data_IF_860658056161
#
_entry.id   IF_860658056161
#
_cell.length_a   1.000
_cell.length_b   1.000
_cell.length_c   1.000
_cell.angle_alpha   90.00
_cell.angle_beta   90.00
_cell.angle_gamma   90.00
#
_symmetry.space_group_name_H-M   'P 1'
#
loop_
_entity.id
_entity.type
_entity.pdbx_description
1 polymer ?
#
# COMPACT_ATOMS: atom_id res chain seq x y z
N UNK A 1 -11.54 -4.70 -9.47
CA UNK A 1 -11.11 -6.23 -9.03
C UNK A 1 -9.30 -6.06 -9.57
N UNK A 2 -9.15 -7.15 -8.45
CA UNK A 2 -7.63 -7.41 -8.19
C UNK A 2 -6.27 -7.47 -9.40
N UNK A 3 -7.08 -7.28 -10.57
CA UNK A 3 -5.78 -7.18 -11.39
C UNK A 3 -5.70 -6.01 -11.94
N UNK A 4 -6.08 -5.02 -11.22
CA UNK A 4 -5.53 -3.44 -11.50
C UNK A 4 -3.76 -3.60 -10.31
N UNK A 5 -4.13 -4.41 -9.66
CA UNK A 5 -2.44 -4.51 -9.10
C UNK A 5 -1.46 -4.50 -10.15
N UNK A 6 -1.88 -4.89 -11.64
CA UNK A 6 -0.66 -4.95 -12.28
C UNK A 6 -0.01 -3.34 -12.87
N UNK A 7 -1.23 -2.47 -13.11
CA UNK A 7 -1.12 -1.17 -13.28
C UNK A 7 -0.60 -0.52 -12.04
N UNK A 8 -0.95 -0.79 -10.95
CA UNK A 8 -0.96 -0.10 -9.58
C UNK A 8 0.67 0.00 -9.22
N UNK A 9 1.32 -1.71 -9.58
CA UNK A 9 2.74 -1.39 -8.87
C UNK A 9 3.49 -1.12 -10.18
N UNK A 10 3.36 -0.78 -11.59
CA UNK A 10 4.10 -0.49 -12.82
C UNK A 10 4.57 1.08 -12.08
N UNK A 11 3.29 2.38 -11.21
CA UNK A 11 3.79 2.64 -10.66
C UNK A 11 4.92 2.95 -9.53
N UNK A 12 5.04 2.19 -9.24
CA UNK A 12 6.14 1.83 -8.02
C UNK A 12 7.04 0.49 -8.15
N UNK A 13 7.58 0.59 -9.70
CA UNK A 13 8.36 0.29 -10.02
C UNK A 13 8.49 -1.05 -10.49
N UNK A 14 7.06 -2.21 -10.96
CA UNK A 14 7.59 -3.03 -11.25
C UNK A 14 6.30 -3.57 -12.62
N UNK A 15 7.28 -3.49 -13.95
CA UNK A 15 6.85 -3.95 -15.00
C UNK A 15 6.67 -5.18 -15.08
N UNK A 16 5.04 -5.66 -15.10
CA UNK A 16 4.51 -7.15 -15.35
C UNK A 16 4.30 -7.22 -16.82
N UNK A 17 4.65 -8.67 -17.34
CA UNK A 17 4.71 -9.22 -18.62
C UNK A 17 4.11 -10.86 -18.40
N UNK A 18 2.72 -11.03 -19.32
CA UNK A 18 2.01 -12.38 -19.17
C UNK A 18 2.93 -13.29 -19.92
N UNK A 19 3.33 -14.32 -19.69
CA UNK A 19 3.97 -15.24 -20.66
C UNK A 19 2.98 -16.66 -20.54
N UNK A 20 3.06 -17.30 -21.20
CA UNK A 20 2.71 -18.93 -21.36
C UNK A 20 2.64 -19.74 -19.78
N UNK A 21 3.42 -19.33 -18.87
CA UNK A 21 3.71 -20.60 -17.94
C UNK A 21 3.53 -19.43 -16.88
N UNK A 22 2.83 -18.24 -16.67
CA UNK A 22 2.59 -17.16 -15.84
C UNK A 22 3.39 -16.03 -15.81
N UNK A 23 3.40 -15.20 -15.07
CA UNK A 23 4.02 -13.69 -15.20
C UNK A 23 4.83 -13.53 -14.76
N UNK A 24 5.94 -12.65 -15.62
CA UNK A 24 7.23 -12.14 -15.52
C UNK A 24 7.43 -10.73 -14.97
N UNK A 25 7.99 -10.67 -13.47
CA UNK A 25 8.25 -9.09 -12.92
C UNK A 25 9.21 -8.72 -13.12
N UNK A 26 9.42 -7.52 -13.66
CA UNK A 26 10.94 -7.02 -13.84
C UNK A 26 10.80 -5.64 -13.04
N UNK A 27 11.90 -4.99 -12.26
CA UNK A 27 12.27 -3.91 -11.82
C UNK A 27 12.42 -2.76 -12.60
N UNK A 28 11.53 -1.79 -12.43
CA UNK A 28 11.60 -0.66 -13.51
C UNK A 28 12.18 0.63 -12.44
N UNK A 29 12.09 2.26 -13.07
CA UNK A 29 12.22 3.04 -12.17
C UNK A 29 10.70 3.06 -11.74
N UNK A 30 10.73 3.87 -10.40
CA UNK A 30 9.30 4.18 -9.63
C UNK A 30 8.96 5.65 -9.80
N UNK A 31 7.70 5.94 -9.46
CA UNK A 31 7.38 7.64 -9.75
C UNK A 31 7.55 7.52 -8.71
N UNK A 32 7.66 9.10 -7.74
CA UNK A 32 8.01 9.71 -6.41
C UNK A 32 7.21 10.13 -6.18
N UNK A 33 5.55 10.62 -6.95
CA UNK A 33 4.02 10.55 -6.21
C UNK A 33 3.41 9.89 -7.36
N UNK A 34 2.00 9.18 -6.40
CA UNK A 34 1.33 8.37 -6.96
C UNK A 34 -0.55 8.91 -6.48
N UNK A 35 -1.31 8.37 -7.67
CA UNK A 35 -2.97 8.77 -6.73
C UNK A 35 -3.46 7.72 -7.50
N UNK A 36 -4.24 6.74 -6.23
CA UNK A 36 -4.93 5.77 -7.10
C UNK A 36 -6.26 5.87 -6.46
N UNK A 37 -7.64 5.53 -6.89
CA UNK A 37 -8.32 5.12 -6.37
C UNK A 37 -8.69 3.58 -6.07
N UNK A 38 -9.03 3.35 -4.79
CA UNK A 38 -9.03 1.69 -4.40
C UNK A 38 -10.62 1.14 -3.87
N UNK A 39 -11.53 2.20 -4.40
CA UNK A 39 -13.04 1.76 -4.56
C UNK A 39 -13.61 0.54 -5.06
N UNK A 40 -12.75 -0.40 -6.22
CA UNK A 40 -12.93 -1.30 -6.95
C UNK A 40 -12.44 -2.73 -6.50
N UNK A 41 -11.38 -2.18 -5.14
CA UNK A 41 -10.31 -3.01 -4.91
C UNK A 41 -9.51 -2.73 -3.86
N UNK A 42 -10.19 -2.59 -2.32
CA UNK A 42 -10.19 -1.73 -1.61
C UNK A 42 -9.10 -2.85 -0.85
N UNK A 43 -9.05 -4.14 -0.74
CA UNK A 43 -8.23 -5.23 -0.21
C UNK A 43 -6.98 -5.14 -0.88
N UNK A 44 -6.83 -4.22 -2.19
CA UNK A 44 -5.36 -4.33 -2.54
C UNK A 44 -4.52 -2.78 -1.89
N UNK A 45 -4.98 -2.74 -1.37
CA UNK A 45 -4.47 -0.93 -0.53
C UNK A 45 -3.63 -1.38 0.35
N UNK A 46 -3.72 -2.41 1.30
CA UNK A 46 -2.52 -2.38 2.11
C UNK A 46 -1.05 -3.28 1.87
N UNK A 47 -1.02 -3.76 0.96
CA UNK A 47 -0.33 -4.21 -0.24
C UNK A 47 0.42 -3.67 -0.46
N UNK A 48 0.01 -2.25 -1.12
CA UNK A 48 0.62 -1.31 -2.18
C UNK A 48 0.58 0.26 -1.44
N UNK A 49 -0.20 0.61 0.03
CA UNK A 49 0.67 1.38 0.97
C UNK A 49 1.50 1.09 1.41
N UNK A 50 2.12 -0.07 1.84
CA UNK A 50 3.19 -0.32 2.58
C UNK A 50 4.54 -0.49 1.66
N UNK A 51 4.22 -1.01 0.23
CA UNK A 51 4.93 -0.84 -0.90
C UNK A 51 5.40 0.71 -1.00
N UNK A 52 4.40 1.62 -0.94
CA UNK A 52 4.52 3.19 -1.19
C UNK A 52 5.66 3.24 -0.22
N UNK A 53 5.10 3.43 1.13
CA UNK A 53 5.76 3.94 2.08
C UNK A 53 7.64 3.42 2.59
N UNK A 54 7.41 1.89 1.85
CA UNK A 54 8.82 1.76 2.17
C UNK A 54 10.03 2.21 0.93
N UNK A 55 8.93 2.35 -0.33
CA UNK A 55 10.07 2.80 -1.63
C UNK A 55 10.07 4.74 -1.62
N UNK A 56 9.78 4.97 -0.87
CA UNK A 56 9.91 6.42 -1.03
C UNK A 56 8.97 7.49 -1.67
N UNK A 57 7.95 6.41 -1.89
CA UNK A 57 6.98 7.25 -2.61
C UNK A 57 5.95 7.91 -2.13
N UNK A 58 5.64 9.23 -2.19
CA UNK A 58 3.87 9.90 -1.73
C UNK A 58 3.28 9.53 -2.83
N UNK A 59 1.75 8.94 -1.52
CA UNK A 59 1.12 8.54 -2.40
C UNK A 59 -0.30 8.99 -1.87
N UNK A 60 -1.07 9.75 -2.87
CA UNK A 60 -2.63 10.17 -2.53
C UNK A 60 -3.61 8.47 -2.76
N UNK A 61 -4.38 8.48 -2.42
CA UNK A 61 -5.70 7.08 -2.24
C UNK A 61 -7.06 7.81 -1.68
N UNK A 62 -7.99 6.74 -2.07
CA UNK A 62 -9.44 6.91 -1.62
C UNK A 62 -10.01 5.32 -1.63
N UNK A 63 -11.01 5.23 -1.30
CA UNK A 63 -11.84 3.64 -1.59
C UNK A 63 -11.25 2.62 -0.52
N UNK A 64 -11.24 3.15 0.32
CA UNK A 64 -10.54 2.34 1.25
C UNK A 64 -11.28 2.27 2.51
N UNK A 65 -12.47 2.78 2.70
CA UNK A 65 -13.22 3.23 3.79
C UNK A 65 -13.57 1.94 4.36
N UNK A 66 -13.88 0.93 3.59
CA UNK A 66 -14.18 -0.65 3.86
C UNK A 66 -13.23 -1.44 4.56
N UNK A 67 -12.31 -0.81 4.55
CA UNK A 67 -10.97 -1.57 5.43
C UNK A 67 -11.12 -1.49 7.25
N UNK A 68 -12.23 -0.75 7.82
CA UNK A 68 -12.65 -0.26 8.87
C UNK A 68 -12.88 -1.83 9.29
N UNK A 69 -13.55 -2.13 8.66
CA UNK A 69 -14.94 -3.14 9.43
C UNK A 69 -14.51 -4.53 8.81
N UNK A 70 -13.08 -5.01 8.31
CA UNK A 70 -12.76 -6.48 8.32
C UNK A 70 -12.83 -6.91 9.80
N UNK A 71 -11.43 -7.81 9.59
CA UNK A 71 -11.44 -8.44 10.83
C UNK A 71 -10.51 -8.26 11.56
N UNK A 72 -9.57 -6.82 11.49
CA UNK A 72 -9.44 -5.69 12.54
C UNK A 72 -9.49 -5.03 11.40
N UNK A 73 -9.47 -3.57 12.44
CA UNK A 73 -9.62 -1.98 11.53
C UNK A 73 -8.07 -1.75 11.00
N UNK A 74 -8.09 -1.94 9.54
CA UNK A 74 -7.17 -2.52 8.98
C UNK A 74 -6.55 -0.80 8.61
N UNK A 75 -6.95 -0.37 8.30
CA UNK A 75 -6.80 1.49 8.30
C UNK A 75 -6.01 1.89 9.96
N UNK A 76 -6.85 1.75 10.80
CA UNK A 76 -6.45 1.94 12.32
C UNK A 76 -4.56 0.87 12.09
N UNK A 77 -4.98 -0.51 12.23
CA UNK A 77 -3.66 -0.96 12.22
C UNK A 77 -2.57 -0.04 10.88
N UNK A 78 -2.98 -0.35 9.60
CA UNK A 78 -1.85 0.12 8.78
C UNK A 78 -1.40 1.65 9.94
N UNK A 79 -1.92 2.12 9.83
CA UNK A 79 -1.54 3.84 10.68
C UNK A 79 -0.52 3.60 11.82
N UNK A 80 -0.38 2.33 12.59
CA UNK A 80 0.15 2.04 13.77
C UNK A 80 1.14 1.28 13.23
N UNK A 81 1.47 0.36 12.34
CA UNK A 81 2.24 -0.07 12.25
C UNK A 81 2.88 0.84 11.05
N UNK A 82 2.85 1.18 9.83
CA UNK A 82 3.59 2.61 9.39
C UNK A 82 4.56 3.23 10.07
N UNK A 83 4.20 4.21 11.65
CA UNK A 83 4.67 4.47 12.22
C UNK A 83 6.46 4.34 12.96
N UNK A 84 6.38 3.09 12.80
CA UNK A 84 7.15 2.12 13.63
C UNK A 84 8.37 2.29 12.11
N UNK A 85 7.88 2.52 10.89
CA UNK A 85 8.50 2.42 9.94
C UNK A 85 9.66 4.46 9.44
N UNK A 86 9.12 4.92 10.34
CA UNK A 86 8.74 6.47 10.39
C UNK A 86 8.08 7.04 8.68
N UNK A 87 7.04 5.84 8.64
CA UNK A 87 5.71 6.42 7.66
C UNK A 87 4.71 6.74 8.22
N UNK A 88 3.47 6.95 7.14
CA UNK A 88 2.33 7.86 7.96
C UNK A 88 1.51 7.17 6.88
N UNK A 89 0.49 7.03 7.07
CA UNK A 89 -0.70 6.94 6.31
C UNK A 89 -1.87 7.79 7.26
N UNK A 90 -2.10 9.22 6.96
CA UNK A 90 -3.21 10.39 7.26
C UNK A 90 -4.36 10.38 6.46
N UNK A 91 -5.56 10.66 7.23
CA UNK A 91 -6.57 10.58 6.65
C UNK A 91 -6.99 12.18 6.25
N UNK A 92 -7.40 12.54 5.14
CA UNK A 92 -7.86 13.92 4.94
C UNK A 92 -9.15 14.03 4.60
N UNK A 93 -9.18 15.30 3.98
CA UNK A 93 -10.98 15.49 3.57
C UNK A 93 -11.40 14.59 2.55
N UNK A 94 -12.53 14.86 2.47
CA UNK A 94 -13.56 13.58 1.49
C UNK A 94 -13.28 12.22 1.33
N UNK A 95 -12.98 11.34 2.19
CA UNK A 95 -12.07 10.37 1.70
C UNK A 95 -10.96 9.79 1.66
N UNK A 96 -10.70 10.77 0.90
CA UNK A 96 -8.83 10.95 0.74
C UNK A 96 -8.13 10.46 2.03
N UNK A 97 -6.74 10.02 1.48
CA UNK A 97 -5.80 9.35 2.74
C UNK A 97 -4.68 9.88 1.92
N UNK A 98 -3.53 9.98 2.31
CA UNK A 98 -1.98 10.00 2.06
C UNK A 98 -1.04 8.99 2.83
N UNK A 99 -0.16 8.73 1.98
CA UNK A 99 1.05 7.92 2.06
C UNK A 99 2.28 9.07 2.24
N UNK A 100 2.56 9.42 3.82
CA UNK A 100 3.69 10.14 4.12
C UNK A 100 4.84 8.76 3.93
N UNK A 101 5.92 8.49 2.95
CA UNK A 101 6.61 7.42 3.15
C UNK A 101 7.86 7.70 3.77
N UNK A 102 8.53 6.68 4.24
CA UNK A 102 10.09 6.78 5.33
C UNK A 102 10.85 7.07 4.68
N UNK A 103 11.57 8.40 5.31
CA UNK A 103 12.54 8.84 5.24
C UNK A 103 13.79 7.90 5.56
N UNK A 104 13.98 7.42 6.62
CA UNK A 104 14.86 6.35 7.16
C UNK A 104 14.02 5.04 8.15
N UNK A 105 14.21 4.06 7.30
CA UNK A 105 13.50 3.19 8.08
C UNK A 105 14.52 2.22 9.14
N UNK A 106 13.60 2.08 10.58
CA UNK A 106 14.61 1.92 11.65
C UNK A 106 15.21 0.01 11.39
N UNK A 107 16.09 -0.23 11.83
CA UNK A 107 16.81 -1.74 11.30
C UNK A 107 15.99 -2.23 11.88
N UNK A 108 15.70 -2.26 13.47
CA UNK A 108 14.75 -3.27 13.90
C UNK A 108 12.99 -2.90 14.33
N UNK A 109 12.88 -3.61 13.58
CA UNK A 109 10.50 -3.57 13.98
C UNK A 109 9.95 -4.29 14.21
N UNK A 110 9.26 -4.47 14.85
CA UNK A 110 7.88 -5.68 15.30
C UNK A 110 6.63 -4.83 14.72
N UNK A 111 6.04 -6.05 14.00
CA UNK A 111 4.59 -5.90 13.61
C UNK A 111 4.06 -6.40 14.45
N UNK A 112 2.74 -5.74 14.70
CA UNK A 112 1.40 -6.82 15.31
C UNK A 112 0.55 -7.25 14.05
N UNK A 113 0.56 -8.27 14.03
CA UNK A 113 -0.38 -8.73 12.89
C UNK A 113 -1.77 -9.00 13.01
N UNK A 114 -2.38 -8.74 14.39
CA UNK A 114 -3.87 -8.07 14.61
C UNK A 114 -4.50 -9.41 14.80
N UNK A 115 -4.20 -10.88 14.08
CA UNK A 115 -5.01 -11.64 13.79
C UNK A 115 -5.54 -11.52 12.92
N UNK A 116 -4.98 -10.82 11.30
CA UNK A 116 -5.45 -10.56 10.68
C UNK A 116 -4.34 -11.13 9.25
N UNK A 117 -5.16 -11.83 8.13
CA UNK A 117 -3.90 -12.72 7.24
C UNK A 117 -3.41 -11.85 6.25
N UNK A 118 -4.29 -10.37 5.92
CA UNK A 118 -3.72 -9.15 4.94
C UNK A 118 -2.39 -8.38 5.94
N UNK A 119 -2.77 -8.58 7.44
CA UNK A 119 -1.53 -7.73 8.15
C UNK A 119 -0.24 -8.54 8.56
N UNK A 120 -0.23 -9.69 8.37
CA UNK A 120 0.70 -10.40 8.50
C UNK A 120 1.59 -10.62 7.26
#
# INVERSE_FOLDING_TARGET
GDSAIVEIMSHLGVASSFTKDGILLKKKTHETEVSVDFSDCPDLAQTVVACAAAKGIYMKLKGIESLRIKETDRILALQNELKKFNAALNELEEGWFEVVPSKNIPEKIQIHTYDDHRMA
#
